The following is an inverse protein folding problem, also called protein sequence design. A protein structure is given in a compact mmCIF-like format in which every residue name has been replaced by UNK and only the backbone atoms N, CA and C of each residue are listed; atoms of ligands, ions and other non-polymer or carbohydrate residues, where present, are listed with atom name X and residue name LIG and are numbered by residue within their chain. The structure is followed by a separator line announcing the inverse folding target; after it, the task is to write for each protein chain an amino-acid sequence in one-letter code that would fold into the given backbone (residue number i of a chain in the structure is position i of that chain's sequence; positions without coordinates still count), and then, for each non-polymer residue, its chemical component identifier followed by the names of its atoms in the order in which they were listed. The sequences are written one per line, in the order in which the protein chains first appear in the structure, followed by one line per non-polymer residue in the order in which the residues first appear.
data_IF_559509139411
#
_entry.id   IF_559509139411
#
_cell.length_a   1.000
_cell.length_b   1.000
_cell.length_c   1.000
_cell.angle_alpha   90.00
_cell.angle_beta   90.00
_cell.angle_gamma   90.00
#
_symmetry.space_group_name_H-M   'P 1'
#
loop_
_entity.id
_entity.type
_entity.pdbx_description
1 polymer ?
#
# COMPACT_ATOMS: atom_id res chain seq x y z
N UNK A 1 2.81 23.16 -28.97
CA UNK A 1 2.76 21.80 -28.28
C UNK A 1 0.84 21.97 -28.07
N UNK A 2 0.39 21.24 -28.63
CA UNK A 2 -1.43 21.00 -28.77
C UNK A 2 -1.59 20.38 -27.29
N UNK A 3 -2.52 21.91 -26.39
CA UNK A 3 -2.53 20.67 -24.75
C UNK A 3 -3.42 19.82 -24.60
N UNK A 4 -3.98 19.00 -26.38
CA UNK A 4 -4.96 17.98 -25.93
C UNK A 4 -3.76 16.88 -26.40
N UNK A 5 -2.99 16.96 -26.38
CA UNK A 5 -2.04 15.30 -26.71
C UNK A 5 -1.51 15.41 -25.12
N UNK A 6 -1.39 16.38 -24.50
CA UNK A 6 -1.24 15.83 -23.45
C UNK A 6 -1.99 15.13 -22.30
N UNK A 7 -3.22 15.09 -22.58
CA UNK A 7 -4.28 14.81 -21.21
C UNK A 7 -4.33 13.07 -22.30
N UNK A 8 -4.18 12.90 -23.20
CA UNK A 8 -4.38 11.31 -24.31
C UNK A 8 -3.02 10.72 -24.04
N UNK A 9 -1.94 11.17 -23.67
CA UNK A 9 -0.83 10.41 -23.57
C UNK A 9 -0.94 10.00 -22.10
N UNK A 10 -1.07 10.54 -21.18
CA UNK A 10 -1.47 10.14 -19.70
C UNK A 10 -2.34 9.20 -19.57
N UNK A 11 -3.49 9.35 -20.10
CA UNK A 11 -4.12 8.35 -20.73
C UNK A 11 -4.06 6.83 -20.89
N UNK A 12 -3.34 7.04 -21.53
CA UNK A 12 -2.40 5.63 -22.55
C UNK A 12 -1.75 4.73 -21.61
N UNK A 13 -0.81 5.75 -20.72
CA UNK A 13 0.20 5.55 -19.63
C UNK A 13 -0.42 4.95 -17.85
N UNK A 14 -1.43 5.64 -18.24
CA UNK A 14 -2.54 5.06 -16.95
C UNK A 14 -3.52 3.68 -17.21
N UNK A 15 -3.68 3.42 -18.52
CA UNK A 15 -4.26 2.35 -19.30
C UNK A 15 -3.36 1.48 -18.99
N UNK A 16 -2.57 1.25 -19.81
CA UNK A 16 -1.60 0.41 -19.32
C UNK A 16 -1.24 0.20 -18.14
N UNK A 17 -0.87 0.91 -17.38
CA UNK A 17 -0.37 0.44 -15.82
C UNK A 17 -1.40 -0.37 -14.67
N UNK A 18 -2.67 0.48 -14.96
CA UNK A 18 -3.82 -0.33 -14.99
C UNK A 18 -3.66 -1.97 -15.10
N UNK A 19 -3.81 -1.90 -16.39
CA UNK A 19 -4.02 -3.57 -17.41
C UNK A 19 -2.60 -4.36 -16.55
N UNK A 20 -1.38 -3.67 -16.57
CA UNK A 20 -0.15 -4.58 -15.59
C UNK A 20 -0.55 -5.05 -14.52
N UNK A 21 -1.44 -4.36 -13.70
CA UNK A 21 -1.82 -4.77 -12.37
C UNK A 21 -2.92 -5.31 -12.23
N UNK A 22 -3.81 -5.44 -12.82
CA UNK A 22 -4.94 -6.45 -12.82
C UNK A 22 -4.55 -7.71 -13.20
N UNK A 23 -3.59 -7.77 -14.05
CA UNK A 23 -3.00 -9.10 -13.93
C UNK A 23 -2.58 -9.81 -12.73
N UNK A 24 -2.28 -9.16 -11.87
CA UNK A 24 -1.72 -9.80 -9.88
C UNK A 24 -2.98 -9.66 -9.64
N UNK A 25 -4.21 -9.62 -10.53
CA UNK A 25 -5.47 -10.16 -10.05
C UNK A 25 -6.15 -11.81 -10.07
N UNK A 26 -7.58 -11.58 -10.01
CA UNK A 26 -8.49 -12.75 -9.91
C UNK A 26 -9.02 -12.02 -11.41
N UNK A 27 -9.06 -11.15 -11.86
CA UNK A 27 -9.78 -10.86 -13.05
C UNK A 27 -8.43 -11.09 -14.13
N UNK A 28 -7.82 -11.60 -14.24
CA UNK A 28 -6.38 -11.95 -14.83
C UNK A 28 -7.33 -13.37 -15.88
N UNK A 29 -8.10 -14.19 -14.61
CA UNK A 29 -9.33 -15.17 -15.00
C UNK A 29 -10.40 -14.97 -16.09
N UNK A 30 -10.69 -13.85 -16.17
CA UNK A 30 -11.33 -13.12 -17.51
C UNK A 30 -10.64 -13.08 -18.49
N UNK A 31 -8.92 -12.54 -18.97
CA UNK A 31 -8.45 -12.57 -19.74
C UNK A 31 -8.28 -13.67 -20.82
N UNK A 32 -8.91 -13.64 -22.14
CA UNK A 32 -8.69 -14.24 -23.08
C UNK A 32 -7.42 -13.73 -24.05
N UNK A 33 -6.87 -14.33 -25.25
CA UNK A 33 -5.83 -13.74 -26.53
C UNK A 33 -6.15 -12.38 -26.73
N UNK A 34 -7.38 -12.13 -26.90
CA UNK A 34 -7.87 -10.60 -27.59
C UNK A 34 -7.67 -9.52 -26.21
N UNK A 35 -8.15 -10.01 -25.09
CA UNK A 35 -7.83 -9.39 -24.23
C UNK A 35 -6.08 -8.86 -24.01
N UNK A 36 -5.79 -9.92 -24.00
CA UNK A 36 -3.54 -10.30 -24.28
C UNK A 36 -3.64 -8.88 -25.48
N UNK A 37 -3.83 -9.29 -26.60
CA UNK A 37 -3.71 -8.10 -27.89
C UNK A 37 -3.98 -7.01 -27.58
N UNK A 38 -5.36 -6.51 -26.97
CA UNK A 38 -5.62 -5.36 -26.67
C UNK A 38 -4.66 -4.81 -25.61
N UNK A 39 -4.59 -5.48 -25.04
CA UNK A 39 -3.40 -5.07 -23.68
C UNK A 39 -1.92 -4.91 -24.17
N UNK A 40 -1.16 -5.47 -25.24
CA UNK A 40 -0.44 -5.09 -25.93
C UNK A 40 -0.15 -4.07 -27.04
N UNK A 41 -1.50 -3.91 -27.61
CA UNK A 41 -1.69 -2.10 -27.67
C UNK A 41 -1.64 -1.28 -26.76
N UNK A 42 -1.73 -1.00 -25.85
CA UNK A 42 -1.92 -0.44 -24.67
C UNK A 42 -1.02 0.27 -23.99
N UNK A 43 0.37 -1.01 -24.04
CA UNK A 43 1.19 -1.04 -23.69
C UNK A 43 2.60 -0.58 -24.73
N UNK A 44 1.96 -0.52 -26.57
CA UNK A 44 2.88 -0.14 -27.20
C UNK A 44 2.27 1.66 -26.97
N UNK A 45 1.22 2.05 -27.13
CA UNK A 45 0.71 3.03 -27.12
C UNK A 45 1.80 3.56 -25.92
N UNK A 46 2.09 3.18 -24.86
CA UNK A 46 2.03 3.78 -23.63
C UNK A 46 4.01 4.05 -23.78
N UNK A 47 4.35 3.33 -24.54
CA UNK A 47 5.98 2.69 -25.28
C UNK A 47 6.17 4.36 -25.95
N UNK A 48 5.18 4.44 -27.26
CA UNK A 48 5.54 5.68 -27.93
C UNK A 48 5.35 6.63 -27.10
N UNK A 49 4.32 7.30 -26.67
CA UNK A 49 4.36 8.33 -25.65
C UNK A 49 5.34 8.45 -24.86
N UNK A 50 6.86 7.90 -24.45
CA UNK A 50 8.02 8.33 -23.87
C UNK A 50 9.05 8.73 -24.93
N UNK A 51 8.46 8.49 -26.76
CA UNK A 51 9.77 8.09 -27.14
C UNK A 51 9.22 10.11 -27.98
N UNK A 52 8.36 10.27 -27.81
CA UNK A 52 7.79 11.56 -28.28
C UNK A 52 7.81 12.82 -27.39
N UNK A 53 8.70 12.50 -25.90
CA UNK A 53 8.95 13.84 -25.34
C UNK A 53 10.05 14.27 -24.15
N UNK A 54 10.32 15.44 -24.49
CA UNK A 54 11.42 16.23 -23.98
C UNK A 54 10.58 16.42 -22.52
N UNK A 55 11.18 15.93 -21.47
CA UNK A 55 11.17 15.96 -19.85
C UNK A 55 10.02 15.07 -19.44
N UNK A 56 9.91 13.74 -20.30
CA UNK A 56 8.38 12.70 -19.72
C UNK A 56 9.11 12.27 -18.39
N UNK A 57 10.26 11.90 -17.56
CA UNK A 57 10.58 11.64 -16.45
C UNK A 57 9.49 12.77 -15.31
N UNK A 58 9.73 14.04 -15.72
CA UNK A 58 9.07 14.88 -14.60
C UNK A 58 7.42 15.10 -15.18
N UNK A 59 6.95 14.48 -16.49
CA UNK A 59 5.81 14.78 -16.42
C UNK A 59 5.23 13.30 -15.96
N UNK A 60 5.86 11.72 -15.95
CA UNK A 60 5.57 10.58 -15.34
C UNK A 60 5.63 11.03 -14.13
N UNK A 61 6.06 11.56 -13.08
CA UNK A 61 6.18 11.74 -11.58
C UNK A 61 4.69 12.93 -11.24
N UNK A 62 4.76 13.72 -12.11
CA UNK A 62 3.20 14.18 -11.87
C UNK A 62 2.39 13.86 -12.40
N UNK A 63 1.93 12.35 -13.21
CA UNK A 63 0.81 12.44 -13.73
C UNK A 63 0.66 10.80 -12.82
N UNK A 64 1.96 10.22 -12.49
CA UNK A 64 1.80 9.07 -12.01
C UNK A 64 2.85 8.83 -10.46
N UNK A 65 2.75 9.58 -9.46
CA UNK A 65 3.47 10.00 -8.49
C UNK A 65 3.97 8.79 -7.63
N UNK A 66 2.79 7.53 -7.64
CA UNK A 66 2.97 6.52 -6.72
C UNK A 66 2.64 5.52 -7.52
N UNK A 67 2.90 5.66 -8.92
CA UNK A 67 2.54 3.86 -9.88
C UNK A 67 3.91 3.47 -9.75
N UNK A 68 3.44 1.89 -9.92
CA UNK A 68 4.19 0.67 -10.06
C UNK A 68 3.81 -0.09 -10.93
N UNK A 69 4.54 -0.91 -11.24
CA UNK A 69 4.45 -2.11 -11.82
C UNK A 69 4.93 -3.35 -11.36
N UNK A 70 3.97 -4.27 -11.44
CA UNK A 70 3.96 -6.01 -10.83
C UNK A 70 5.99 -6.23 -10.77
N UNK A 71 6.16 -6.29 -12.06
CA UNK A 71 8.14 -6.72 -12.11
C UNK A 71 8.91 -5.53 -11.44
N UNK A 72 8.29 -4.34 -11.05
CA UNK A 72 9.72 -3.54 -10.58
C UNK A 72 9.60 -3.96 -9.25
N UNK A 73 10.70 -3.66 -8.55
CA UNK A 73 11.08 -3.56 -7.02
C UNK A 73 9.55 -3.21 -6.35
N UNK A 74 9.52 -3.74 -4.89
CA UNK A 74 8.55 -3.06 -3.99
C UNK A 74 8.75 -2.06 -3.34
N UNK A 75 9.70 -1.09 -4.08
CA UNK A 75 9.78 0.28 -3.54
C UNK A 75 10.44 0.93 -4.98
N UNK A 76 10.33 0.51 -6.27
CA UNK A 76 10.21 0.97 -7.24
C UNK A 76 9.43 1.74 -7.87
N UNK A 77 9.49 3.08 -8.03
CA UNK A 77 8.29 3.97 -9.00
C UNK A 77 8.04 3.45 -10.67
N UNK A 78 7.49 4.41 -10.88
CA UNK A 78 7.21 4.00 -12.52
C UNK A 78 7.92 5.01 -13.32
N UNK A 79 9.10 4.51 -13.96
CA UNK A 79 10.37 5.85 -14.83
C UNK A 79 10.01 5.94 -16.45
N UNK A 80 10.38 7.03 -17.04
CA UNK A 80 10.00 6.62 -18.23
C UNK A 80 11.13 5.53 -19.06
N UNK A 81 11.90 4.82 -18.54
CA UNK A 81 13.00 3.57 -18.50
C UNK A 81 11.88 2.05 -18.64
N UNK A 82 11.29 2.42 -17.64
CA UNK A 82 10.34 1.30 -17.62
C UNK A 82 8.63 1.58 -18.52
N UNK A 83 8.55 2.34 -18.43
CA UNK A 83 7.45 2.87 -20.00
C UNK A 83 8.14 2.60 -21.94
N UNK A 84 9.12 2.53 -21.69
CA UNK A 84 10.01 2.01 -22.90
C UNK A 84 9.87 0.69 -22.96
N UNK A 85 9.82 0.10 -21.93
CA UNK A 85 9.74 -1.49 -21.96
C UNK A 85 8.43 -1.82 -21.87
N UNK A 86 7.80 -1.50 -21.59
CA UNK A 86 6.18 -1.43 -20.93
C UNK A 86 5.19 -2.50 -21.47
N UNK A 87 5.77 -2.99 -23.11
CA UNK A 87 5.08 -4.36 -23.58
C UNK A 87 6.11 -5.70 -22.76
N UNK A 88 7.10 -5.96 -22.63
CA UNK A 88 8.03 -7.00 -21.55
C UNK A 88 7.89 -6.73 -20.13
N UNK A 89 7.12 -5.13 -20.04
CA UNK A 89 6.79 -5.35 -18.11
C UNK A 89 5.17 -5.97 -18.29
N UNK A 90 4.23 -5.93 -19.14
CA UNK A 90 3.07 -6.50 -18.83
C UNK A 90 3.29 -7.87 -18.91
N UNK A 91 3.75 -8.14 -20.43
CA UNK A 91 4.26 -9.83 -20.41
C UNK A 91 4.99 -10.45 -19.70
N UNK A 92 5.61 -9.81 -18.61
CA UNK A 92 6.21 -10.86 -17.20
C UNK A 92 5.49 -10.57 -16.22
N UNK A 93 4.51 -9.64 -16.12
CA UNK A 93 3.59 -9.54 -14.89
C UNK A 93 2.93 -10.65 -14.97
N UNK A 94 2.41 -10.96 -16.61
CA UNK A 94 1.37 -12.16 -16.60
C UNK A 94 2.47 -13.28 -16.15
N UNK A 95 3.37 -13.36 -16.56
CA UNK A 95 4.10 -14.83 -16.28
C UNK A 95 4.74 -14.62 -14.41
N UNK A 96 4.36 -13.58 -13.71
CA UNK A 96 4.30 -13.55 -12.48
C UNK A 96 3.11 -13.99 -11.88
N UNK A 97 2.19 -13.59 -12.40
CA UNK A 97 0.73 -13.28 -11.98
C UNK A 97 0.38 -14.83 -11.06
N UNK A 98 0.16 -14.73 -9.40
CA UNK A 98 -0.23 -15.86 -8.90
C UNK A 98 -1.52 -16.26 -9.75
N UNK A 99 -2.24 -15.48 -10.37
CA UNK A 99 -3.79 -16.07 -10.42
C UNK A 99 -3.52 -17.29 -12.37
N UNK A 100 -2.44 -17.17 -12.72
CA UNK A 100 -2.04 -17.83 -14.05
C UNK A 100 -2.05 -19.01 -13.73
N UNK A 101 -1.24 -19.67 -12.95
CA UNK A 101 -1.55 -21.05 -12.57
C UNK A 101 -2.87 -22.21 -12.64
N UNK A 102 -4.23 -21.18 -12.22
CA UNK A 102 -5.47 -21.47 -11.94
C UNK A 102 -6.31 -20.96 -13.46
N UNK A 103 -5.72 -20.47 -14.45
CA UNK A 103 -6.15 -19.97 -15.22
C UNK A 103 -6.93 -20.78 -15.91
N UNK A 104 -8.51 -20.26 -16.28
CA UNK A 104 -8.73 -21.30 -17.50
C UNK A 104 -8.26 -21.74 -18.51
N UNK A 105 -7.78 -20.88 -19.66
CA UNK A 105 -7.07 -21.49 -20.83
C UNK A 105 -5.48 -20.87 -20.49
N UNK A 106 -5.22 -21.28 -19.33
CA UNK A 106 -3.61 -21.25 -18.82
C UNK A 106 -2.28 -21.58 -20.25
N UNK A 107 -2.53 -22.71 -20.75
CA UNK A 107 -1.75 -23.07 -21.63
C UNK A 107 -1.67 -21.89 -23.06
N UNK A 108 -2.58 -21.83 -23.47
CA UNK A 108 -2.93 -20.77 -25.01
C UNK A 108 -2.37 -19.37 -24.06
N UNK A 109 -2.86 -19.37 -23.27
CA UNK A 109 -2.44 -17.46 -22.92
C UNK A 109 -0.59 -17.88 -22.54
N UNK A 110 -0.12 -18.85 -21.99
CA UNK A 110 1.15 -18.85 -21.65
C UNK A 110 1.85 -19.07 -22.94
N UNK A 111 1.67 -20.20 -23.54
CA UNK A 111 2.07 -19.75 -25.32
C UNK A 111 2.39 -18.37 -25.68
N UNK A 112 0.89 -17.91 -26.03
CA UNK A 112 1.35 -16.23 -26.94
C UNK A 112 1.87 -15.24 -25.87
N UNK A 113 2.24 -15.20 -24.53
CA UNK A 113 2.70 -14.57 -24.38
C UNK A 113 4.47 -14.99 -24.17
N UNK A 114 4.94 -16.44 -24.08
CA UNK A 114 6.20 -16.29 -24.40
C UNK A 114 7.22 -15.86 -26.32
N UNK A 115 5.33 -16.37 -27.13
CA UNK A 115 5.85 -16.32 -28.71
C UNK A 115 5.68 -14.55 -28.50
N UNK A 116 5.28 -13.67 -27.94
CA UNK A 116 5.29 -12.62 -27.88
C UNK A 116 6.57 -11.69 -27.57
N UNK A 117 7.21 -12.59 -26.04
CA UNK A 117 8.40 -11.96 -25.23
C UNK A 117 10.08 -12.77 -27.07
N UNK A 118 9.20 -13.54 -27.30
CA UNK A 118 10.14 -14.19 -28.45
C UNK A 118 10.44 -13.32 -29.59
N UNK A 119 9.33 -13.20 -30.19
CA UNK A 119 9.54 -11.93 -31.47
C UNK A 119 9.82 -10.80 -31.23
N UNK A 120 9.88 -10.16 -29.59
CA UNK A 120 10.33 -8.74 -29.27
C UNK A 120 11.44 -8.56 -28.88
N UNK A 121 12.11 -10.24 -28.94
CA UNK A 121 13.75 -10.48 -28.44
C UNK A 121 14.49 -10.24 -30.18
N UNK A 122 13.81 -10.81 -30.88
CA UNK A 122 14.14 -11.40 -32.56
C UNK A 122 13.81 -9.74 -33.61
N UNK A 123 13.10 -8.54 -32.90
CA UNK A 123 13.03 -7.38 -33.57
C UNK A 123 13.84 -6.18 -33.33
N UNK A 124 15.22 -6.36 -34.40
CA UNK A 124 16.15 -5.03 -34.14
C UNK A 124 15.82 -3.70 -33.88
N UNK A 125 14.41 -3.22 -33.71
CA UNK A 125 14.32 -1.69 -33.67
C UNK A 125 13.85 -1.47 -32.24
N UNK A 126 13.79 -3.12 -31.36
CA UNK A 126 13.03 -3.15 -29.80
C UNK A 126 15.34 -2.74 -29.07
N UNK A 127 15.54 -2.15 -27.85
CA UNK A 127 16.47 -1.68 -26.95
C UNK A 127 16.67 -3.25 -26.79
N UNK A 128 18.24 -3.92 -26.98
CA UNK A 128 18.12 -5.55 -26.94
C UNK A 128 18.07 -5.88 -25.20
N UNK A 129 17.20 -6.68 -24.78
CA UNK A 129 16.83 -7.01 -23.62
C UNK A 129 18.25 -7.31 -22.80
N UNK A 130 18.93 -7.17 -23.36
CA UNK A 130 20.32 -7.38 -22.66
C UNK A 130 20.47 -6.20 -21.54
N UNK A 131 20.10 -5.02 -22.14
CA UNK A 131 19.95 -3.47 -21.02
C UNK A 131 19.27 -3.83 -20.14
N UNK A 132 18.28 -4.98 -19.90
CA UNK A 132 16.99 -5.53 -18.70
C UNK A 132 17.90 -6.30 -17.85
N UNK A 133 19.34 -7.05 -18.39
CA UNK A 133 19.88 -7.80 -17.91
C UNK A 133 20.26 -7.37 -16.58
N UNK A 134 20.18 -7.01 -15.43
CA UNK A 134 20.56 -7.58 -14.58
C UNK A 134 20.34 -8.46 -13.27
N UNK A 135 19.11 -8.68 -13.94
CA UNK A 135 18.39 -10.24 -12.87
C UNK A 135 17.41 -11.09 -13.51
N UNK A 136 17.32 -11.79 -14.20
CA UNK A 136 16.67 -12.77 -14.69
C UNK A 136 16.29 -13.23 -16.10
N UNK A 137 16.31 -14.51 -16.63
CA UNK A 137 15.79 -14.68 -18.34
C UNK A 137 14.21 -15.26 -18.08
N UNK A 138 13.73 -15.08 -18.54
CA UNK A 138 12.31 -15.49 -18.79
C UNK A 138 12.11 -17.05 -18.66
N UNK A 139 12.86 -18.15 -18.44
CA UNK A 139 12.97 -18.87 -17.83
C UNK A 139 13.59 -18.92 -16.49
N UNK A 140 14.01 -17.77 -15.57
CA UNK A 140 14.41 -17.69 -14.47
C UNK A 140 12.63 -17.09 -13.76
N UNK A 141 12.33 -16.54 -14.51
CA UNK A 141 11.26 -15.94 -13.80
C UNK A 141 10.30 -17.33 -13.74
N UNK A 142 9.59 -18.54 -14.32
CA UNK A 142 9.15 -19.62 -14.05
C UNK A 142 9.67 -20.00 -13.25
N UNK A 143 11.02 -20.31 -12.88
CA UNK A 143 11.60 -21.23 -11.98
C UNK A 143 11.62 -20.22 -10.65
N UNK A 144 11.79 -18.69 -10.75
CA UNK A 144 11.02 -17.66 -9.80
C UNK A 144 9.59 -18.46 -8.95
N UNK A 145 9.16 -18.57 -9.89
CA UNK A 145 7.62 -18.79 -8.94
C UNK A 145 7.80 -20.08 -8.16
N UNK A 146 8.35 -20.96 -9.04
CA UNK A 146 8.21 -22.76 -8.71
C UNK A 146 9.32 -22.40 -7.01
N UNK A 147 10.60 -21.35 -6.98
CA UNK A 147 10.87 -21.25 -6.07
C UNK A 147 10.96 -20.01 -5.07
N UNK A 148 10.42 -19.21 -5.35
CA UNK A 148 9.03 -18.47 -4.71
C UNK A 148 8.70 -18.50 -3.73
N UNK A 149 7.65 -19.60 -3.80
CA UNK A 149 6.93 -19.35 -2.61
C UNK A 149 7.52 -20.43 -1.48
N UNK A 150 8.89 -21.10 -1.56
CA UNK A 150 9.68 -21.43 -0.64
C UNK A 150 10.28 -20.12 0.06
N UNK A 151 10.50 -19.00 -0.74
CA UNK A 151 11.51 -17.84 -0.40
C UNK A 151 10.42 -16.98 0.12
N UNK A 152 9.31 -16.55 -0.11
CA UNK A 152 8.45 -16.42 0.86
C UNK A 152 8.30 -16.50 2.15
N UNK A 153 8.14 -17.79 2.14
CA UNK A 153 7.71 -18.76 3.46
C UNK A 153 9.25 -18.45 4.41
N UNK A 154 10.43 -18.62 3.32
CA UNK A 154 11.75 -18.65 4.11
C UNK A 154 11.85 -16.60 4.55
N UNK A 155 11.02 -15.93 3.63
CA UNK A 155 11.26 -14.15 4.36
C UNK A 155 10.34 -14.45 5.39
N UNK A 156 9.36 -14.76 5.25
CA UNK A 156 8.30 -14.72 6.95
C UNK A 156 8.57 -15.24 7.44
N UNK A 157 9.76 -16.52 7.52
CA UNK A 157 10.01 -16.80 9.15
C UNK A 157 11.24 -15.95 9.52
N UNK A 158 12.31 -15.84 8.63
CA UNK A 158 13.22 -14.85 8.70
C UNK A 158 12.38 -13.29 9.55
N UNK A 159 11.93 -13.22 9.08
CA UNK A 159 10.72 -11.48 9.55
C UNK A 159 10.45 -12.36 10.97
N UNK A 160 9.63 -13.05 10.90
CA UNK A 160 8.43 -14.27 12.56
C UNK A 160 10.13 -14.18 13.17
N UNK A 161 11.28 -14.52 12.89
CA UNK A 161 12.70 -14.23 13.71
C UNK A 161 12.69 -13.19 13.90
N UNK A 162 12.72 -12.03 13.05
CA UNK A 162 13.44 -10.92 13.44
C UNK A 162 12.02 -9.79 14.53
N UNK A 163 11.06 -10.08 14.43
CA UNK A 163 9.87 -9.64 14.92
C UNK A 163 9.78 -10.38 16.18
N UNK A 164 10.15 -11.39 16.42
CA UNK A 164 10.21 -11.93 17.56
C UNK A 164 11.43 -11.62 18.78
N UNK A 165 12.59 -11.69 17.68
CA UNK A 165 14.02 -11.24 18.83
C UNK A 165 14.07 -9.92 18.82
N UNK A 166 13.21 -8.86 18.92
CA UNK A 166 13.07 -8.13 18.87
C UNK A 166 13.25 -7.57 20.61
N UNK A 167 14.03 -7.16 21.46
CA UNK A 167 13.84 -6.92 22.80
C UNK A 167 12.98 -5.56 23.14
N UNK A 168 12.49 -5.74 24.26
CA UNK A 168 11.86 -4.30 24.31
C UNK A 168 12.17 -3.49 24.59
N UNK A 169 11.57 -2.36 24.67
CA UNK A 169 11.90 -0.54 24.95
C UNK A 169 11.50 -0.29 26.03
N UNK A 170 11.74 0.51 26.89
CA UNK A 170 11.83 1.05 27.90
C UNK A 170 11.32 2.64 27.46
N UNK A 171 10.07 2.82 27.50
CA UNK A 171 9.36 4.24 27.43
C UNK A 171 9.17 4.76 28.64
N UNK A 172 9.80 6.13 29.23
CA UNK A 172 9.65 6.83 30.02
C UNK A 172 7.69 7.37 30.14
N UNK A 173 7.32 7.18 31.07
CA UNK A 173 6.10 7.94 30.76
C UNK A 173 5.58 8.50 32.28
N UNK A 174 5.46 9.79 32.67
CA UNK A 174 5.68 10.66 33.98
C UNK A 174 7.26 10.08 34.58
N UNK A 175 6.87 9.74 35.49
CA UNK A 175 7.95 9.58 36.62
C UNK A 175 8.07 7.51 36.17
N UNK A 176 7.74 6.80 35.35
CA UNK A 176 7.35 5.87 35.42
C UNK A 176 8.02 5.41 34.58
N UNK A 177 8.50 3.92 33.87
CA UNK A 177 9.10 2.62 33.04
C UNK A 177 7.94 1.87 32.08
N UNK A 178 7.82 1.96 31.16
CA UNK A 178 6.72 1.00 30.72
C UNK A 178 7.63 0.52 29.74
N UNK A 179 7.51 -0.74 29.73
CA UNK A 179 8.24 -2.27 28.29
C UNK A 179 6.94 -2.44 27.53
N UNK A 180 7.43 -1.65 26.17
CA UNK A 180 6.59 -1.92 25.28
C UNK A 180 7.64 -2.55 23.95
N UNK A 181 6.67 -3.62 23.38
CA UNK A 181 7.48 -4.05 21.89
C UNK A 181 7.62 -3.14 20.36
N UNK A 182 8.77 -2.65 20.51
CA UNK A 182 9.49 -2.26 19.36
C UNK A 182 8.95 -2.05 18.06
N UNK A 183 8.36 -0.88 17.51
CA UNK A 183 8.00 -0.44 16.34
C UNK A 183 8.40 -1.45 14.91
N UNK A 184 9.66 -2.24 15.37
CA UNK A 184 10.22 -2.99 14.22
C UNK A 184 9.95 -4.03 14.56
N UNK A 185 9.29 -4.67 15.45
CA UNK A 185 8.27 -5.74 16.00
C UNK A 185 7.27 -6.03 15.30
N UNK A 186 6.64 -4.76 15.50
CA UNK A 186 4.73 -4.90 14.94
C UNK A 186 5.11 -4.65 13.53
N UNK A 187 6.28 -3.59 12.46
CA UNK A 187 6.09 -3.61 11.30
C UNK A 187 6.61 -4.61 10.36
N UNK A 188 7.61 -5.82 11.04
CA UNK A 188 7.95 -7.29 10.70
C UNK A 188 7.37 -8.26 11.02
N UNK A 189 6.27 -8.43 11.37
CA UNK A 189 5.31 -9.22 11.65
C UNK A 189 4.75 -9.62 10.63
N UNK A 190 4.86 -11.29 10.01
CA UNK A 190 3.81 -11.32 8.81
C UNK A 190 2.63 -11.59 8.33
N UNK A 191 1.80 -11.08 9.77
CA UNK A 191 0.33 -10.43 9.61
C UNK A 191 0.64 -8.88 8.68
N UNK A 192 1.54 -8.33 9.44
CA UNK A 192 1.27 -7.06 9.46
C UNK A 192 2.48 -6.74 7.89
N UNK A 193 2.64 -7.50 7.14
CA UNK A 193 3.92 -7.45 5.95
C UNK A 193 2.52 -7.64 5.01
N UNK A 194 2.08 -8.72 4.92
CA UNK A 194 0.83 -9.11 4.38
C UNK A 194 -0.34 -8.38 4.24
N UNK A 195 -0.84 -7.77 5.49
CA UNK A 195 -1.87 -6.63 5.59
C UNK A 195 -1.17 -5.17 4.62
N UNK A 196 -0.25 -4.77 4.75
CA UNK A 196 0.85 -3.83 3.89
C UNK A 196 0.96 -3.78 2.41
N UNK A 197 1.00 -5.10 1.97
CA UNK A 197 0.99 -5.17 0.83
C UNK A 197 -0.26 -5.20 0.19
N UNK A 198 -1.08 -5.58 0.84
CA UNK A 198 -2.79 -5.27 0.50
C UNK A 198 -2.85 -3.29 0.26
N UNK A 199 -2.18 -3.06 1.66
CA UNK A 199 -2.56 -1.18 1.91
C UNK A 199 -1.80 -1.04 0.98
N UNK A 200 -0.45 -1.14 -0.10
CA UNK A 200 -0.02 -0.32 -1.06
C UNK A 200 -0.84 -0.80 -2.24
N UNK A 201 -1.31 -1.97 -2.46
CA UNK A 201 -2.38 -1.98 -3.45
C UNK A 201 -3.67 -1.19 -3.56
N UNK A 202 -4.11 -1.16 -2.22
CA UNK A 202 -4.95 -0.10 -2.01
C UNK A 202 -4.86 1.36 -2.20
N UNK A 203 -3.55 1.82 -1.66
CA UNK A 203 -2.67 3.45 -1.80
C UNK A 203 -3.54 3.24 -3.47
N UNK A 204 -2.88 2.21 -4.56
CA UNK A 204 -2.81 2.59 -5.60
C UNK A 204 -4.01 2.74 -6.02
N UNK A 205 -5.06 2.09 -6.33
CA UNK A 205 -6.16 1.81 -6.13
C UNK A 205 -6.89 3.28 -6.17
N UNK A 206 -6.78 3.74 -5.18
CA UNK A 206 -7.24 4.90 -4.97
C UNK A 206 -6.70 6.84 -5.43
N UNK A 207 -5.34 6.28 -5.97
CA UNK A 207 -4.86 7.58 -6.75
C UNK A 207 -5.71 7.03 -7.76
N UNK A 208 -5.79 5.98 -8.44
CA UNK A 208 -5.91 5.61 -10.35
C UNK A 208 -7.34 5.55 -9.54
N UNK A 209 -8.45 5.97 -9.18
CA UNK A 209 -9.61 6.63 -8.70
C UNK A 209 -9.82 7.97 -8.83
N UNK A 210 -8.29 8.75 -8.09
CA UNK A 210 -8.83 9.71 -7.59
C UNK A 210 -8.25 10.94 -9.00
N UNK A 211 -7.45 10.29 -9.90
CA UNK A 211 -7.26 10.34 -11.32
C UNK A 211 -7.65 9.95 -12.52
N UNK A 212 -8.91 9.09 -12.16
CA UNK A 212 -9.92 8.88 -13.47
C UNK A 212 -9.94 10.11 -13.72
N UNK A 213 -11.07 9.80 -15.57
CA UNK A 213 -11.83 11.04 -15.75
C UNK A 213 -13.17 10.98 -15.82
N UNK A 214 -13.65 10.23 -14.94
CA UNK A 214 -15.00 9.75 -14.24
C UNK A 214 -14.80 10.26 -12.87
N UNK A 215 -15.31 11.03 -12.20
CA UNK A 215 -15.55 11.88 -10.78
C UNK A 215 -15.91 10.74 -10.23
N UNK A 216 -17.49 10.32 -10.56
CA UNK A 216 -18.03 9.01 -9.95
C UNK A 216 -17.18 7.94 -9.59
N UNK A 217 -15.79 7.39 -10.16
CA UNK A 217 -15.22 6.20 -9.64
C UNK A 217 -14.12 6.84 -8.63
N UNK A 218 -13.88 8.27 -8.14
CA UNK A 218 -13.85 8.03 -7.03
C UNK A 218 -14.41 8.29 -5.72
N UNK A 219 -15.97 8.83 -6.13
CA UNK A 219 -16.85 8.75 -5.14
C UNK A 219 -17.40 7.38 -5.09
N UNK A 220 -17.18 6.31 -5.73
CA UNK A 220 -17.60 5.05 -5.48
C UNK A 220 -16.84 4.12 -4.84
N UNK A 221 -15.39 4.62 -4.94
CA UNK A 221 -13.95 4.08 -4.03
C UNK A 221 -14.22 4.29 -2.72
N UNK A 222 -14.66 5.90 -2.65
CA UNK A 222 -15.23 6.23 -0.78
C UNK A 222 -16.37 5.74 -0.31
N UNK A 223 -17.48 5.21 -1.13
CA UNK A 223 -18.34 4.79 -0.69
C UNK A 223 -18.40 3.46 -0.26
N UNK A 224 -17.66 2.59 -1.33
CA UNK A 224 -17.14 1.11 -0.81
C UNK A 224 -16.30 0.91 0.36
N UNK A 225 -15.52 2.16 0.43
CA UNK A 225 -14.28 2.28 2.21
C UNK A 225 -15.29 2.11 2.90
N UNK A 226 -16.00 3.26 3.04
CA UNK A 226 -16.89 3.48 3.99
C UNK A 226 -17.71 2.11 4.74
N UNK A 227 -18.26 1.48 3.54
CA UNK A 227 -19.07 0.56 3.37
C UNK A 227 -18.62 -0.80 4.09
N UNK A 228 -17.48 -1.16 3.92
CA UNK A 228 -16.10 -1.49 4.74
C UNK A 228 -16.07 -1.10 6.22
N UNK A 229 -16.25 -0.17 6.62
CA UNK A 229 -16.15 0.12 8.01
C UNK A 229 -17.72 -0.34 8.81
N UNK A 230 -18.79 0.44 8.02
CA UNK A 230 -20.18 0.26 8.61
C UNK A 230 -20.61 -1.14 8.54
N UNK A 231 -20.15 -2.28 7.86
CA UNK A 231 -20.52 -3.17 7.79
C UNK A 231 -19.89 -4.37 9.14
N UNK A 232 -20.53 -5.77 8.80
CA UNK A 232 -20.10 -7.04 9.74
C UNK A 232 -18.68 -7.51 9.68
N UNK A 233 -18.25 -7.25 8.48
CA UNK A 233 -17.05 -7.52 7.83
C UNK A 233 -15.78 -8.01 8.73
N UNK A 234 -14.81 -8.42 8.04
CA UNK A 234 -12.83 -8.60 8.75
C UNK A 234 -12.53 -7.26 8.81
N UNK A 235 -12.09 -7.56 10.39
CA UNK A 235 -11.30 -6.31 10.94
C UNK A 235 -9.58 -6.22 9.98
N UNK A 236 -9.39 -7.41 9.27
CA UNK A 236 -8.29 -6.71 8.46
C UNK A 236 -8.81 -6.09 7.22
N UNK A 237 -9.99 -5.44 6.67
CA UNK A 237 -9.83 -4.63 5.86
C UNK A 237 -10.18 -3.19 6.64
N UNK A 238 -10.23 -3.04 7.77
CA UNK A 238 -10.34 -1.75 8.26
C UNK A 238 -8.71 -1.55 8.62
N UNK A 239 -8.01 -2.55 9.21
CA UNK A 239 -6.56 -2.77 9.24
C UNK A 239 -6.08 -2.13 7.89
N UNK A 240 -5.70 -2.77 6.70
CA UNK A 240 -5.63 -2.38 5.54
C UNK A 240 -6.08 -0.95 5.13
N UNK A 241 -6.60 -0.58 5.61
CA UNK A 241 -7.43 1.06 4.64
C UNK A 241 -6.32 1.53 5.72
N UNK A 242 -5.90 1.27 7.64
CA UNK A 242 -5.43 2.38 8.44
C UNK A 242 -4.09 2.10 7.96
N UNK A 243 -3.29 0.74 7.80
CA UNK A 243 -2.04 0.62 7.26
C UNK A 243 -1.67 1.22 6.18
N UNK A 244 -2.52 1.48 5.22
CA UNK A 244 -2.14 2.16 4.31
C UNK A 244 -2.18 4.12 4.47
N UNK A 245 -3.16 4.09 5.53
CA UNK A 245 -3.01 6.31 5.81
C UNK A 245 -1.36 6.20 6.59
N UNK A 246 -1.23 5.29 7.24
CA UNK A 246 -0.16 5.92 8.42
C UNK A 246 1.23 4.56 7.77
N UNK A 247 1.36 3.50 7.13
CA UNK A 247 2.74 3.01 6.66
C UNK A 247 3.09 2.91 4.95
N UNK A 248 2.16 3.59 4.35
CA UNK A 248 2.28 3.58 3.13
C UNK A 248 2.52 5.20 2.71
N UNK A 249 3.62 5.43 2.29
CA UNK A 249 4.51 6.13 1.62
C UNK A 249 3.62 7.76 0.80
N UNK A 250 3.33 8.57 0.97
CA UNK A 250 2.60 9.37 0.22
C UNK A 250 3.36 10.60 0.03
N UNK A 251 3.21 11.21 -1.00
CA UNK A 251 3.89 12.50 -1.70
C UNK A 251 3.61 13.36 -0.40
N UNK A 252 5.15 14.17 -0.05
CA UNK A 252 4.74 15.49 1.31
C UNK A 252 4.15 16.54 0.87
N UNK A 253 3.36 16.66 -0.50
CA UNK A 253 3.12 17.72 -1.15
C UNK A 253 2.22 17.19 -1.68
N UNK A 254 1.26 17.39 -2.05
CA UNK A 254 -0.21 16.53 -2.83
C UNK A 254 -0.17 17.37 -3.96
N UNK A 255 0.48 16.23 -4.97
CA UNK A 255 -0.10 16.71 -6.66
C UNK A 255 -1.57 17.07 -6.42
N UNK A 256 -1.61 18.29 -7.84
CA UNK A 256 -2.96 19.15 -8.25
C UNK A 256 -4.01 17.71 -8.29
N UNK A 257 -3.74 16.99 -9.11
CA UNK A 257 -4.45 16.03 -8.88
C UNK A 257 -4.63 14.75 -8.45
N UNK A 258 -4.25 14.97 -7.11
CA UNK A 258 -4.61 14.32 -5.83
C UNK A 258 -5.15 15.14 -5.01
N UNK A 259 -5.06 16.75 -4.88
CA UNK A 259 -5.24 17.08 -3.74
C UNK A 259 -6.71 16.88 -2.99
N UNK A 260 -6.73 17.12 -1.83
CA UNK A 260 -8.08 16.49 -0.35
C UNK A 260 -8.00 15.19 -0.39
N UNK A 261 -7.31 14.24 -1.44
CA UNK A 261 -7.34 12.87 -1.41
C UNK A 261 -6.89 12.22 0.13
N UNK A 262 -5.99 12.40 0.98
CA UNK A 262 -5.77 12.08 1.95
C UNK A 262 -6.52 12.41 3.33
N UNK A 263 -7.24 13.93 2.68
CA UNK A 263 -8.30 14.27 3.83
C UNK A 263 -9.87 13.74 3.86
N UNK A 264 -9.99 13.05 2.62
CA UNK A 264 -11.31 12.35 1.90
C UNK A 264 -10.54 11.23 2.53
N UNK A 265 -9.70 10.11 2.52
CA UNK A 265 -9.54 9.02 2.93
C UNK A 265 -9.56 8.87 4.65
N UNK A 266 -8.78 9.69 5.39
CA UNK A 266 -8.91 10.15 6.90
C UNK A 266 -10.22 10.39 7.36
N UNK A 267 -10.97 11.19 6.69
CA UNK A 267 -12.39 11.32 7.21
C UNK A 267 -12.87 10.21 7.25
N UNK A 268 -12.48 9.00 6.24
CA UNK A 268 -13.15 8.24 6.33
C UNK A 268 -13.43 7.01 7.23
N UNK A 269 -12.16 7.07 8.04
CA UNK A 269 -11.55 6.54 9.70
C UNK A 269 -12.52 7.47 10.92
N UNK A 270 -11.73 9.06 10.35
CA UNK A 270 -12.38 10.01 11.64
C UNK A 270 -13.90 9.82 12.14
N UNK A 271 -14.55 9.56 10.28
CA UNK A 271 -16.20 9.54 10.79
C UNK A 271 -16.18 7.94 11.36
N UNK A 272 -15.75 7.11 11.15
CA UNK A 272 -16.02 5.82 12.43
C UNK A 272 -16.06 5.80 13.43
N UNK A 273 -14.39 6.64 13.65
CA UNK A 273 -14.00 6.33 15.05
C UNK A 273 -14.97 7.71 16.13
N UNK A 274 -15.69 8.54 15.16
CA UNK A 274 -16.29 9.61 15.80
C UNK A 274 -17.86 9.67 16.56
N UNK A 275 -18.19 8.58 15.79
CA UNK A 275 -19.67 7.44 16.16
C UNK A 275 -19.30 6.57 17.39
N UNK A 276 -17.84 5.75 17.10
CA UNK A 276 -17.60 4.34 18.80
C UNK A 276 -16.05 4.96 19.12
N UNK A 277 -15.43 5.86 19.92
CA UNK A 277 -14.22 5.99 19.85
C UNK A 277 -13.86 4.52 20.60
N UNK A 278 -14.28 3.61 21.39
CA UNK A 278 -13.64 2.22 21.20
C UNK A 278 -13.36 1.61 20.09
N UNK A 279 -13.28 1.64 19.27
CA UNK A 279 -13.20 1.22 17.83
C UNK A 279 -11.23 1.29 17.50
N UNK A 280 -10.69 2.47 18.76
CA UNK A 280 -9.51 2.28 18.85
C UNK A 280 -8.59 1.32 19.38
N UNK A 281 -9.73 0.30 19.88
CA UNK A 281 -9.08 -0.78 20.47
C UNK A 281 -8.98 -2.41 19.82
N UNK A 282 -9.93 -2.14 18.47
CA UNK A 282 -10.11 -2.97 17.64
C UNK A 282 -8.85 -3.19 16.64
N UNK A 283 -7.57 -2.05 16.97
CA UNK A 283 -6.16 -2.42 16.35
C UNK A 283 -5.25 -2.13 17.76
N UNK A 284 -4.08 -2.89 17.31
CA UNK A 284 -2.92 -3.14 17.68
C UNK A 284 -2.45 -1.80 18.35
N UNK A 285 -1.80 -1.29 19.55
CA UNK A 285 -1.29 -0.21 20.07
C UNK A 285 -0.47 0.57 19.28
N UNK A 286 0.63 -0.05 18.29
CA UNK A 286 1.01 0.68 17.52
C UNK A 286 0.70 1.38 16.25
N UNK A 287 -1.00 0.54 15.71
CA UNK A 287 -1.37 0.83 14.48
C UNK A 287 -2.46 1.88 14.91
N UNK A 288 -2.97 2.07 16.34
CA UNK A 288 -3.96 2.75 16.99
C UNK A 288 -3.11 3.90 17.08
N UNK A 289 -1.72 4.38 17.49
CA UNK A 289 -0.85 5.23 18.17
C UNK A 289 -0.88 6.13 16.77
N UNK A 290 -0.48 5.39 15.29
CA UNK A 290 -0.06 5.82 14.23
C UNK A 290 -1.07 6.85 13.34
N UNK A 291 -2.03 6.05 13.90
CA UNK A 291 -3.90 6.71 13.15
C UNK A 291 -3.83 7.79 14.48
N UNK A 292 -3.82 7.80 15.18
CA UNK A 292 -3.96 9.02 16.35
C UNK A 292 -3.10 10.28 15.96
N UNK A 293 -1.88 9.80 15.75
CA UNK A 293 -0.59 10.99 14.82
C UNK A 293 -1.71 11.68 13.92
N UNK A 294 -2.70 11.11 13.06
CA UNK A 294 -3.21 11.57 11.38
C UNK A 294 -3.86 13.01 11.63
N UNK A 295 -4.68 12.90 12.81
CA UNK A 295 -4.94 14.04 12.99
C UNK A 295 -5.03 14.72 14.64
N UNK A 296 -5.68 15.87 14.81
CA UNK A 296 -5.97 16.41 16.09
C UNK A 296 -7.07 15.61 16.94
N UNK A 297 -8.20 15.67 16.25
CA UNK A 297 -9.17 15.20 16.65
C UNK A 297 -8.52 13.79 17.01
N UNK A 298 -8.42 12.96 16.31
CA UNK A 298 -8.14 11.21 16.30
C UNK A 298 -7.51 11.00 17.54
N UNK A 299 -6.21 12.38 17.55
CA UNK A 299 -5.70 12.22 18.95
C UNK A 299 -6.69 12.76 20.06
N UNK A 300 -7.47 13.55 19.62
CA UNK A 300 -8.36 13.60 20.81
C UNK A 300 -9.33 12.52 21.28
N UNK A 301 -9.69 12.09 20.37
CA UNK A 301 -10.73 11.20 20.73
C UNK A 301 -9.38 10.04 21.37
N UNK A 302 -8.59 9.47 20.39
CA UNK A 302 -8.08 8.30 21.20
C UNK A 302 -7.54 8.83 22.55
N UNK A 303 -7.02 9.51 23.33
CA UNK A 303 -7.03 9.61 24.46
C UNK A 303 -7.86 10.11 25.31
N UNK A 304 -9.01 10.63 24.71
CA UNK A 304 -10.10 10.52 25.79
C UNK A 304 -10.69 9.03 26.16
N UNK A 305 -10.74 8.13 25.03
CA UNK A 305 -11.45 7.02 25.27
C UNK A 305 -10.35 5.87 25.90
N UNK A 306 -8.93 6.30 25.57
CA UNK A 306 -7.84 5.53 26.67
C UNK A 306 -7.69 5.90 28.26
N UNK A 307 -8.22 6.93 28.24
CA UNK A 307 -8.56 7.24 29.87
C UNK A 307 -9.71 6.88 30.28
N UNK A 308 -10.89 6.85 29.22
CA UNK A 308 -12.20 6.41 30.08
C UNK A 308 -12.68 4.80 30.37
N UNK A 309 -11.94 4.14 29.16
CA UNK A 309 -12.34 2.48 29.36
C UNK A 309 -10.73 1.90 29.27
N UNK A 310 -9.78 2.63 29.02
CA UNK A 310 -8.37 1.83 29.46
C UNK A 310 -8.01 1.41 30.76
N UNK A 311 -8.67 2.27 31.49
CA UNK A 311 -9.07 2.03 33.16
C UNK A 311 -9.62 0.50 33.72
N UNK A 312 -10.41 0.37 32.72
CA UNK A 312 -11.35 -0.87 33.25
C UNK A 312 -11.25 -2.28 32.57
N UNK A 313 -11.27 -2.75 33.47
CA UNK A 313 -11.63 -4.83 32.92
C UNK A 313 -12.11 -4.52 31.52
N UNK A 314 -11.57 -5.90 30.43
CA UNK A 314 -10.35 -5.88 30.79
C UNK A 314 -9.42 -5.59 29.97
N UNK A 315 -9.20 -4.12 29.72
CA UNK A 315 -8.37 -3.08 28.76
C UNK A 315 -7.18 -2.62 29.89
N UNK A 316 -6.93 -2.27 31.26
CA UNK A 316 -6.35 -2.34 31.97
C UNK A 316 -5.27 -2.47 32.03
N UNK A 317 -5.04 -3.71 31.67
CA UNK A 317 -3.09 -4.91 31.21
C UNK A 317 -2.50 -4.24 29.96
N UNK A 318 -3.39 -3.68 29.16
CA UNK A 318 -3.27 -2.70 27.76
C UNK A 318 -3.04 -1.63 27.98
N UNK A 319 -3.65 -0.69 28.98
CA UNK A 319 -3.68 0.98 29.14
C UNK A 319 -2.03 1.46 29.25
N UNK A 320 -1.35 1.19 30.10
CA UNK A 320 0.08 1.58 29.90
C UNK A 320 1.03 1.44 28.94
N UNK A 321 0.83 -0.05 28.30
CA UNK A 321 1.27 0.49 27.22
C UNK A 321 0.60 1.24 25.84
N UNK A 322 -0.35 1.40 25.62
CA UNK A 322 -0.97 1.85 24.28
C UNK A 322 -0.88 3.36 24.89
N UNK A 323 -0.50 4.33 26.10
CA UNK A 323 -0.21 5.18 26.58
C UNK A 323 1.09 5.69 26.34
N UNK A 324 2.25 4.65 26.64
CA UNK A 324 3.51 4.44 26.61
C UNK A 324 4.09 4.61 24.35
N UNK A 325 3.06 3.52 24.12
CA UNK A 325 2.95 3.76 22.63
C UNK A 325 2.58 5.20 21.63
N UNK A 326 1.54 5.38 22.24
CA UNK A 326 1.55 6.90 21.91
C UNK A 326 1.95 8.00 22.31
N UNK A 327 3.11 7.99 23.43
CA UNK A 327 3.98 8.83 23.19
C UNK A 327 5.06 8.90 22.61
N UNK A 328 5.05 7.83 21.71
CA UNK A 328 6.42 7.82 21.11
C UNK A 328 5.93 8.74 20.01
N UNK A 329 4.69 8.70 19.64
CA UNK A 329 4.24 9.75 18.02
C UNK A 329 4.59 11.21 18.13
N UNK A 330 4.47 11.66 17.23
CA UNK A 330 5.30 13.38 17.14
C UNK A 330 4.34 14.55 17.88
N UNK A 331 4.82 15.74 17.70
CA UNK A 331 4.33 16.49 18.30
C UNK A 331 2.95 17.06 18.57
N UNK A 332 1.80 16.64 17.38
CA UNK A 332 0.52 17.11 17.69
C UNK A 332 -0.02 16.17 18.72
N UNK A 333 0.57 14.85 19.19
CA UNK A 333 -0.13 13.94 19.90
C UNK A 333 0.35 14.52 21.21
N UNK A 334 1.46 14.81 21.57
CA UNK A 334 1.76 15.30 22.62
C UNK A 334 1.40 16.18 23.64
N UNK A 335 1.17 17.45 22.88
CA UNK A 335 -0.53 18.28 22.87
C UNK A 335 -1.47 18.39 24.08
N UNK A 336 -1.83 16.56 23.58
CA UNK A 336 -2.95 16.24 24.15
C UNK A 336 -2.58 15.07 24.83
N UNK A 337 -1.89 14.31 24.78
CA UNK A 337 -1.36 13.12 26.05
C UNK A 337 -1.17 13.62 27.68
N UNK A 338 -0.07 14.76 27.06
CA UNK A 338 0.20 15.63 28.34
C UNK A 338 -0.53 15.98 29.51
N UNK A 339 -1.48 17.19 29.21
CA UNK A 339 -2.80 17.39 30.06
C UNK A 339 -3.72 15.69 30.50
N UNK A 340 -4.11 15.19 29.59
CA UNK A 340 -4.52 14.07 29.99
C UNK A 340 -3.94 13.10 31.49
N UNK A 341 -2.53 12.86 30.87
CA UNK A 341 -2.08 12.47 31.77
C UNK A 341 -1.49 13.13 33.70
N UNK A 342 -1.37 14.14 33.17
CA UNK A 342 -1.30 15.38 34.51
C UNK A 342 -2.56 15.38 35.34
N UNK A 343 -4.05 15.06 34.56
CA UNK A 343 -5.01 14.61 35.31
C UNK A 343 -5.51 13.18 35.68
N UNK A 344 -4.16 12.60 35.71
CA UNK A 344 -4.60 11.35 36.10
C UNK A 344 -4.66 10.99 37.65
N UNK A 345 -5.23 10.57 38.13
CA UNK A 345 -5.13 9.93 40.02
C UNK A 345 -3.74 9.34 40.24
N UNK A 346 -3.13 9.95 41.18
CA UNK A 346 -1.66 9.79 41.51
C UNK A 346 -1.45 8.48 41.60
N UNK A 347 -2.21 7.96 42.36
CA UNK A 347 -3.03 6.17 42.70
C UNK A 347 -2.93 5.42 41.52
N UNK A 348 -3.69 5.79 40.13
CA UNK A 348 -3.33 5.31 39.16
C UNK A 348 -2.16 5.18 38.32
N UNK A 349 -1.38 6.27 38.26
CA UNK A 349 0.36 6.80 38.14
C UNK A 349 0.65 5.91 38.80
N UNK A 350 0.92 5.48 40.12
CA UNK A 350 1.62 4.57 40.84
C UNK A 350 1.67 2.92 39.98
N UNK A 351 0.25 2.57 40.16
CA UNK A 351 -0.35 1.47 39.25
C UNK A 351 0.42 0.98 38.11
N UNK A 352 0.24 1.91 37.36
CA UNK A 352 0.30 1.78 35.76
C UNK A 352 1.73 1.98 35.38
N UNK A 353 2.77 3.20 36.10
CA UNK A 353 3.58 3.72 35.20
C UNK A 353 4.81 3.22 36.61
N UNK A 354 4.49 2.93 37.92
CA UNK A 354 5.76 2.82 38.29
C UNK A 354 5.74 1.08 39.01
#
# INVERSE_FOLDING_TARGET
MDTAQVPEQAQHVRTFVKLANLTQTSQLHEWNLESLQRALEWARAAEDAVDSQQDIEMCIRQWFPVATLPTLPLDGALTADALRHAGVHLLRSILQSPFLSSHPTRSELLVAVLQELQSRREDASYPSADELEDHASDSALLVERVTGTPRTEAMLAIARRMSGGCKRVRVQVLSGWVLIPPFKSFALSPRILQLKAMAKTLQRNAVDARAAVNPETYCGLLSDLRSCFEGTGSNDVREVVVLMLVMCEWPKEEPPQLRGMMEDLVKVVRDWIACKPIRFWTFQPWLAAMLASRSGELASAYVSELFKTGLLQPWEREFAVRVATLSLQGEGVEVVLQPALAKLDPHLQEIYFN
#
